data_IF_043782488565
#
_entry.id   IF_043782488565
#
_cell.length_a   1.000
_cell.length_b   1.000
_cell.length_c   1.000
_cell.angle_alpha   90.00
_cell.angle_beta   90.00
_cell.angle_gamma   90.00
#
_symmetry.space_group_name_H-M   'P 1'
#
loop_
_entity.id
_entity.type
_entity.pdbx_description
1 polymer ?
#
# COMPACT_ATOMS: atom_id res chain seq x y z
N UNK A 1 -6.65 -9.91 -3.78
CA UNK A 1 -7.14 -8.82 -4.47
C UNK A 1 -7.15 -8.88 -5.42
N UNK A 2 -7.91 -8.27 -6.23
CA UNK A 2 -7.61 -8.30 -8.45
C UNK A 2 -6.60 -7.64 -8.48
N UNK A 3 -6.13 -6.29 -7.84
CA UNK A 3 -5.47 -5.26 -8.03
C UNK A 3 -3.75 -6.50 -7.77
N UNK A 4 -3.84 -6.52 -6.70
CA UNK A 4 -2.78 -7.21 -6.50
C UNK A 4 -2.60 -8.65 -6.98
N UNK A 5 -3.04 -9.83 -7.80
CA UNK A 5 -2.59 -9.99 -8.86
C UNK A 5 -2.54 -9.62 -10.23
N UNK A 6 -2.85 -9.02 -10.87
CA UNK A 6 -2.85 -8.10 -11.76
C UNK A 6 -1.33 -7.61 -12.29
N UNK A 7 -0.65 -6.90 -10.96
CA UNK A 7 0.66 -7.07 -10.86
C UNK A 7 1.74 -7.79 -10.92
N UNK A 8 1.37 -8.87 -9.67
CA UNK A 8 2.15 -10.10 -9.79
C UNK A 8 2.28 -10.80 -11.06
N UNK A 9 1.37 -10.60 -12.02
CA UNK A 9 1.35 -11.80 -13.17
C UNK A 9 1.88 -10.98 -14.08
N UNK A 10 2.08 -9.43 -13.85
CA UNK A 10 2.81 -8.80 -14.63
C UNK A 10 4.68 -8.22 -14.43
N UNK A 11 5.27 -8.44 -13.24
CA UNK A 11 5.99 -8.56 -12.26
C UNK A 11 6.54 -7.33 -11.94
N UNK A 12 5.32 -6.61 -11.93
CA UNK A 12 5.24 -4.91 -10.99
C UNK A 12 4.58 -5.33 -9.81
N UNK A 13 4.50 -6.47 -9.05
CA UNK A 13 4.72 -6.49 -7.82
C UNK A 13 5.60 -6.17 -6.88
N UNK A 14 5.39 -5.71 -5.79
CA UNK A 14 6.88 -5.27 -4.61
C UNK A 14 6.26 -5.74 -3.54
N UNK A 15 7.39 -6.41 -2.43
CA UNK A 15 7.06 -6.87 -0.80
C UNK A 15 6.90 -5.28 0.00
N UNK A 16 6.89 -5.44 1.28
CA UNK A 16 6.50 -4.37 2.06
C UNK A 16 7.60 -3.70 2.54
N UNK A 17 9.25 -4.49 1.64
CA UNK A 17 10.37 -3.49 1.97
C UNK A 17 10.89 -2.77 1.07
N UNK A 18 10.02 -3.05 0.25
CA UNK A 18 10.90 -2.26 -1.41
C UNK A 18 10.35 -0.60 -1.01
N UNK A 19 11.36 0.21 -1.09
CA UNK A 19 11.38 1.91 -1.15
C UNK A 19 10.33 2.55 -2.43
N UNK A 20 9.16 2.67 -1.92
CA UNK A 20 8.11 3.16 -3.51
C UNK A 20 8.93 4.22 -3.53
N UNK A 21 8.05 4.51 -4.91
CA UNK A 21 8.19 6.37 -5.89
C UNK A 21 6.66 6.98 -5.66
N UNK A 22 6.64 8.01 -6.01
CA UNK A 22 5.19 8.55 -6.27
C UNK A 22 4.58 8.04 -6.98
N UNK A 23 3.42 7.82 -6.88
CA UNK A 23 2.36 6.93 -8.38
C UNK A 23 2.25 5.71 -7.81
N UNK A 24 3.25 5.22 -7.09
CA UNK A 24 2.96 3.58 -7.08
C UNK A 24 1.61 3.50 -5.81
N UNK A 25 1.04 2.23 -6.03
CA UNK A 25 0.17 1.60 -5.11
C UNK A 25 0.86 1.07 -3.91
N UNK A 26 -0.17 1.48 -2.81
CA UNK A 26 0.55 0.53 -1.76
C UNK A 26 -0.65 0.04 -1.24
N UNK A 27 -0.80 -1.10 -1.17
CA UNK A 27 -1.40 -2.18 -0.09
C UNK A 27 -1.28 -2.85 1.29
N UNK A 28 -2.26 -2.63 2.19
CA UNK A 28 -2.45 -2.61 3.61
C UNK A 28 -3.20 -4.10 4.09
N UNK A 29 -3.02 -5.03 4.90
CA UNK A 29 -3.34 -5.86 5.59
C UNK A 29 -3.69 -5.35 7.20
N UNK A 30 -4.37 -4.76 7.52
CA UNK A 30 -4.71 -4.05 8.41
C UNK A 30 -4.89 -5.55 9.63
N UNK A 31 -4.53 -5.15 10.94
CA UNK A 31 -4.61 -6.04 11.52
C UNK A 31 -6.17 -5.48 13.18
N UNK A 32 -6.51 -5.86 12.59
CA UNK A 32 -7.60 -5.52 12.94
C UNK A 32 -8.09 -6.46 14.34
N UNK A 33 -8.95 -6.21 15.10
CA UNK A 33 -9.55 -6.58 16.28
C UNK A 33 -9.98 -8.38 16.18
N UNK A 34 -11.11 -7.83 14.95
CA UNK A 34 -11.62 -9.42 14.78
C UNK A 34 -11.09 -10.52 14.00
N UNK A 35 -10.22 -10.30 13.00
CA UNK A 35 -9.41 -11.09 12.15
C UNK A 35 -7.77 -10.80 12.30
N UNK A 36 -7.11 -9.90 12.62
CA UNK A 36 -6.06 -9.71 12.61
C UNK A 36 -5.42 -9.53 11.09
N UNK A 37 -4.28 -9.97 10.82
CA UNK A 37 -3.67 -9.93 9.76
C UNK A 37 -3.75 -11.10 9.15
N UNK A 38 -4.52 -10.98 7.67
CA UNK A 38 -4.79 -12.63 7.16
C UNK A 38 -4.32 -13.19 5.72
N UNK A 39 -2.87 -11.87 5.54
CA UNK A 39 -1.97 -12.22 4.90
C UNK A 39 -2.95 -11.45 3.18
N UNK A 40 -4.05 -11.49 3.31
CA UNK A 40 -4.68 -10.61 2.19
C UNK A 40 -4.75 -9.33 2.21
N UNK A 41 -4.72 -8.54 1.20
CA UNK A 41 -4.73 -6.59 1.21
C UNK A 41 -6.24 -6.49 1.33
N UNK A 42 -6.64 -5.42 2.64
CA UNK A 42 -8.13 -4.83 3.09
C UNK A 42 -7.72 -3.46 2.81
N UNK A 43 -6.95 -2.71 1.80
CA UNK A 43 -7.03 -1.62 2.04
C UNK A 43 -6.09 -1.21 0.69
N UNK A 44 -6.26 0.08 0.18
CA UNK A 44 -5.22 0.66 -1.00
C UNK A 44 -4.90 1.98 -1.04
N UNK A 45 -3.92 2.48 -1.58
CA UNK A 45 -3.68 4.27 -1.19
C UNK A 45 -2.73 4.51 -2.66
N UNK A 46 -2.50 5.68 -2.58
CA UNK A 46 -1.36 6.00 -3.62
C UNK A 46 -0.12 6.51 -3.13
N UNK A 47 0.72 6.52 -3.30
CA UNK A 47 1.89 6.88 -2.53
C UNK A 47 2.35 8.30 -3.43
N UNK A 48 2.04 9.11 -2.24
CA UNK A 48 2.43 10.45 -2.62
C UNK A 48 3.81 10.84 -3.08
N UNK A 49 4.66 10.57 -2.08
CA UNK A 49 6.66 10.96 -1.67
C UNK A 49 7.14 9.80 -0.62
N UNK A 50 8.10 9.74 -0.85
CA UNK A 50 9.13 9.22 0.05
C UNK A 50 9.91 10.11 0.52
N UNK A 51 10.06 10.20 2.06
CA UNK A 51 10.82 11.13 2.28
C UNK A 51 11.73 11.03 3.79
N UNK A 52 12.87 10.82 3.72
CA UNK A 52 13.15 10.14 4.91
C UNK A 52 12.99 8.90 5.95
N UNK A 53 13.09 8.33 5.04
CA UNK A 53 12.61 6.69 5.39
C UNK A 53 10.65 6.64 5.44
N UNK A 54 9.96 7.91 5.45
CA UNK A 54 8.73 8.13 5.48
C UNK A 54 7.87 7.87 4.08
N UNK A 55 7.13 7.06 4.23
CA UNK A 55 6.09 7.21 3.13
C UNK A 55 4.68 7.74 3.28
N UNK A 56 4.72 8.53 2.02
CA UNK A 56 3.58 9.62 2.24
C UNK A 56 2.12 9.14 1.51
N UNK A 57 0.82 8.76 1.81
CA UNK A 57 0.23 8.26 1.15
C UNK A 57 -0.98 9.33 0.78
N UNK A 58 -1.72 8.93 -0.09
CA UNK A 58 -3.01 9.58 -0.22
C UNK A 58 -4.27 8.65 0.01
N UNK A 59 -5.28 8.36 0.83
CA UNK A 59 -6.39 7.16 0.47
C UNK A 59 -7.79 7.56 0.88
N UNK A 60 -8.28 6.97 0.46
CA UNK A 60 -9.99 7.20 -0.31
C UNK A 60 -10.55 6.22 1.41
N UNK A 61 -11.38 6.90 1.91
CA UNK A 61 -12.22 6.17 3.12
C UNK A 61 -13.54 6.30 2.50
N UNK A 62 -14.39 5.26 3.49
CA UNK A 62 -15.69 5.17 3.52
C UNK A 62 -16.76 6.78 3.63
N UNK A 63 -15.68 7.61 4.31
CA UNK A 63 -16.91 8.92 3.76
C UNK A 63 -16.52 9.46 2.62
N UNK A 64 -16.31 9.32 2.20
CA UNK A 64 -15.72 10.28 1.20
C UNK A 64 -14.60 11.41 0.56
N UNK A 65 -13.82 10.65 1.84
CA UNK A 65 -13.16 12.10 2.37
C UNK A 65 -11.09 10.98 1.84
N UNK A 66 -10.71 11.95 0.97
CA UNK A 66 -9.31 11.62 0.81
C UNK A 66 -8.45 11.93 1.87
N UNK A 67 -7.58 11.09 2.75
CA UNK A 67 -6.39 11.46 3.51
C UNK A 67 -5.19 11.36 3.35
N UNK A 68 -4.23 11.96 3.51
CA UNK A 68 -2.95 12.01 4.10
C UNK A 68 -2.53 11.48 4.93
N UNK A 69 -1.12 10.22 4.99
CA UNK A 69 -1.42 9.37 5.50
C UNK A 69 0.29 9.24 5.87
N UNK A 70 0.84 8.99 6.91
CA UNK A 70 2.56 8.53 6.83
C UNK A 70 2.52 6.99 7.98
N UNK A 71 3.41 6.35 6.83
CA UNK A 71 4.02 5.09 7.22
C UNK A 71 5.57 5.24 6.99
N UNK A 72 6.25 4.21 8.01
CA UNK A 72 7.82 3.79 7.98
C UNK A 72 7.59 3.02 6.91
N UNK A 73 8.55 2.75 6.10
CA UNK A 73 9.18 1.93 5.49
C UNK A 73 9.49 0.95 6.02
N UNK A 74 8.78 -0.17 5.70
CA UNK A 74 8.32 -1.80 6.37
C UNK A 74 7.75 -1.66 6.96
N UNK A 75 6.92 -0.76 7.48
CA UNK A 75 5.59 -0.64 8.42
C UNK A 75 5.19 -2.56 8.16
N UNK A 76 4.55 -2.81 9.44
CA UNK A 76 4.08 -4.34 9.39
C UNK A 76 2.93 -4.35 8.80
N UNK A 77 1.94 -3.37 8.49
CA UNK A 77 0.71 -3.42 8.02
C UNK A 77 0.54 -3.14 6.35
N UNK A 78 1.86 -2.92 5.78
CA UNK A 78 2.34 -2.46 4.38
C UNK A 78 2.42 -3.76 4.03
N UNK A 79 1.29 -4.41 3.04
CA UNK A 79 1.32 -6.14 2.47
C UNK A 79 2.44 -5.87 1.36
N UNK A 80 2.49 -5.04 0.64
CA UNK A 80 3.29 -4.59 -0.74
C UNK A 80 2.69 -3.36 -1.56
N UNK A 81 3.43 -3.17 -2.62
CA UNK A 81 2.94 -2.37 -4.17
C UNK A 81 2.64 -2.79 -5.16
N UNK A 82 2.18 -1.92 -5.59
CA UNK A 82 1.92 -2.45 -7.08
C UNK A 82 2.66 -0.98 -7.94
N UNK A 83 3.79 -1.84 -9.15
CA UNK A 83 4.30 -0.30 -9.46
C UNK A 83 3.91 -0.67 -11.01
N UNK A 84 3.07 0.53 -11.53
CA UNK A 84 2.31 0.63 -12.62
C UNK A 84 3.69 1.31 -13.57
N UNK A 85 3.86 0.24 -14.69
CA UNK A 85 4.40 0.89 -15.44
C UNK A 85 3.91 2.10 -16.08
N UNK A 86 4.77 3.71 -16.08
CA UNK A 86 4.73 4.56 -16.91
C UNK A 86 5.51 4.70 -18.43
#
# INVERSE_FOLDING_TARGET
SIGIQWFRERGLWQDGSYEPRPGDLIFFDWDDEDEGQDGAADHVGIVEKVDGGIVYTVEGNSGNACRERQYAIGHAEIYGYGTPAY
#
